data_IF_259949240233
#
_entry.id   IF_259949240233
#
_cell.length_a   1.000
_cell.length_b   1.000
_cell.length_c   1.000
_cell.angle_alpha   90.00
_cell.angle_beta   90.00
_cell.angle_gamma   90.00
#
_symmetry.space_group_name_H-M   'P 1'
#
loop_
_entity.id
_entity.type
_entity.pdbx_description
1 polymer ?
#
# COMPACT_ATOMS: atom_id res chain seq x y z
N UNK A 1 -0.03 -22.62 -33.04
CA UNK A 1 0.14 -23.21 -31.84
C UNK A 1 -0.57 -22.76 -30.61
N UNK A 2 -1.78 -23.72 -30.23
CA UNK A 2 -3.08 -22.38 -29.81
C UNK A 2 -2.62 -22.38 -28.31
N UNK A 3 -3.84 -21.01 -27.86
CA UNK A 3 -3.79 -20.43 -27.05
C UNK A 3 -4.43 -20.91 -25.95
N UNK A 4 -5.26 -22.53 -26.02
CA UNK A 4 -5.61 -23.30 -25.65
C UNK A 4 -5.27 -23.43 -23.91
N UNK A 5 -4.48 -23.05 -23.15
CA UNK A 5 -3.89 -23.25 -22.22
C UNK A 5 -3.52 -21.85 -21.43
N UNK A 6 -4.18 -20.68 -22.48
CA UNK A 6 -3.80 -19.09 -21.90
C UNK A 6 -4.30 -18.87 -19.91
N UNK A 7 -5.52 -19.68 -19.74
CA UNK A 7 -6.01 -19.29 -18.46
C UNK A 7 -4.97 -20.22 -17.38
N UNK A 8 -4.28 -21.07 -18.07
CA UNK A 8 -3.29 -21.78 -16.71
C UNK A 8 -1.88 -20.97 -16.54
N UNK A 9 -2.25 -19.36 -17.02
CA UNK A 9 -0.82 -18.39 -16.97
C UNK A 9 -0.53 -17.99 -15.50
N UNK A 10 0.83 -18.33 -15.03
CA UNK A 10 0.38 -17.73 -14.09
C UNK A 10 1.31 -16.14 -14.08
N UNK A 11 0.75 -15.72 -13.05
CA UNK A 11 1.09 -13.89 -13.00
C UNK A 11 2.36 -13.37 -11.87
N UNK A 12 2.63 -14.36 -11.72
CA UNK A 12 4.18 -14.24 -10.62
C UNK A 12 4.66 -12.81 -10.67
N UNK A 13 4.97 -12.87 -12.16
CA UNK A 13 6.25 -11.24 -11.97
C UNK A 13 5.06 -9.94 -11.53
N UNK A 14 3.90 -10.13 -12.27
CA UNK A 14 2.80 -9.34 -11.59
C UNK A 14 2.76 -8.91 -10.41
N UNK A 15 2.40 -10.38 -9.18
CA UNK A 15 2.18 -10.37 -8.44
C UNK A 15 2.84 -9.90 -7.22
N UNK A 16 4.11 -10.35 -7.30
CA UNK A 16 5.52 -10.25 -6.81
C UNK A 16 5.71 -8.67 -7.02
N UNK A 17 5.77 -8.18 -7.91
CA UNK A 17 5.51 -6.77 -8.53
C UNK A 17 4.78 -5.45 -7.49
N UNK A 18 3.54 -6.38 -7.19
CA UNK A 18 2.51 -5.19 -6.62
C UNK A 18 2.88 -5.37 -5.17
N UNK A 19 3.10 -6.62 -4.69
CA UNK A 19 3.89 -6.60 -3.26
C UNK A 19 5.17 -6.10 -2.95
N UNK A 20 5.69 -5.59 -3.69
CA UNK A 20 6.93 -4.53 -3.63
C UNK A 20 6.87 -3.42 -3.76
N UNK A 21 6.03 -2.87 -4.98
CA UNK A 21 5.37 -1.16 -4.62
C UNK A 21 5.02 -1.26 -3.64
N UNK A 22 3.65 -2.05 -3.12
CA UNK A 22 3.29 -1.64 -2.09
C UNK A 22 4.58 -1.50 -0.74
N UNK A 23 5.29 -2.30 -0.54
CA UNK A 23 6.54 -1.92 0.72
C UNK A 23 7.44 -0.95 0.20
N UNK A 24 7.62 -0.55 -1.35
CA UNK A 24 7.77 0.69 -1.31
C UNK A 24 7.19 1.39 -0.84
N UNK A 25 5.76 1.66 -0.88
CA UNK A 25 4.54 2.64 -0.72
C UNK A 25 4.42 2.96 1.01
N UNK A 26 4.68 2.04 1.61
CA UNK A 26 5.09 2.05 2.97
C UNK A 26 5.89 2.57 3.24
N UNK A 27 7.39 2.58 2.41
CA UNK A 27 8.22 3.32 3.06
C UNK A 27 8.01 4.66 2.80
N UNK A 28 7.62 4.69 1.21
CA UNK A 28 7.37 6.35 0.81
C UNK A 28 6.38 7.05 2.33
N UNK A 29 5.27 6.39 2.60
CA UNK A 29 4.14 6.92 3.54
C UNK A 29 5.16 7.34 4.73
N UNK A 30 6.03 6.21 5.04
CA UNK A 30 6.45 6.87 6.60
C UNK A 30 7.54 7.63 6.62
N UNK A 31 7.99 7.96 4.65
CA UNK A 31 8.92 9.26 4.83
C UNK A 31 8.10 10.25 4.70
N UNK A 32 7.00 10.60 4.17
CA UNK A 32 6.29 11.91 4.00
C UNK A 32 5.44 12.26 5.29
N UNK A 33 5.22 11.05 6.28
CA UNK A 33 5.06 11.49 7.23
C UNK A 33 5.99 12.16 8.46
N UNK A 34 7.37 12.01 8.29
CA UNK A 34 8.58 11.97 8.69
C UNK A 34 8.09 13.56 8.43
N UNK A 35 8.78 14.27 6.80
CA UNK A 35 8.98 15.26 6.30
C UNK A 35 7.65 16.29 7.03
N UNK A 36 6.22 15.59 7.28
CA UNK A 36 4.92 16.36 7.79
C UNK A 36 5.06 16.50 8.99
N UNK A 37 5.63 15.89 10.16
CA UNK A 37 6.31 16.10 11.53
C UNK A 37 7.06 17.08 11.84
N UNK A 38 8.15 17.27 10.82
CA UNK A 38 9.01 18.54 10.64
C UNK A 38 7.95 20.35 10.44
N UNK A 39 6.85 19.96 9.90
CA UNK A 39 6.16 21.22 9.50
C UNK A 39 4.60 20.80 10.53
N UNK A 40 4.13 20.40 10.89
CA UNK A 40 2.92 20.02 11.33
C UNK A 40 1.71 20.99 10.57
N UNK A 41 2.21 22.18 10.61
CA UNK A 41 0.99 23.34 9.90
C UNK A 41 0.63 22.87 8.41
N UNK A 42 1.64 22.47 7.98
CA UNK A 42 1.74 22.26 6.21
C UNK A 42 0.50 21.62 6.09
N UNK A 43 -0.67 22.02 5.43
CA UNK A 43 -1.53 20.83 5.04
C UNK A 43 -1.08 20.12 3.45
N UNK A 44 -0.33 20.56 3.10
CA UNK A 44 0.60 19.94 1.44
C UNK A 44 0.98 18.56 2.10
N UNK A 45 1.91 18.78 3.53
CA UNK A 45 2.34 17.27 3.82
C UNK A 45 1.76 16.87 4.14
N UNK A 46 0.80 17.09 4.63
CA UNK A 46 -0.53 15.83 5.16
C UNK A 46 -1.48 15.11 4.27
N UNK A 47 -1.37 16.29 2.92
CA UNK A 47 -1.88 15.86 2.03
C UNK A 47 -1.25 14.30 1.04
N UNK A 48 0.17 14.92 1.17
CA UNK A 48 1.17 14.09 0.65
C UNK A 48 0.90 12.63 1.52
N UNK A 49 0.99 12.20 2.63
CA UNK A 49 0.72 11.15 3.35
C UNK A 49 -0.87 10.80 2.86
N UNK A 50 -1.45 11.16 2.67
CA UNK A 50 -2.68 10.90 2.30
C UNK A 50 -2.96 10.22 1.00
N UNK A 51 -2.66 11.03 0.61
CA UNK A 51 -2.72 10.19 -1.27
C UNK A 51 -1.61 8.94 -1.72
N UNK A 52 -0.55 9.34 -0.97
CA UNK A 52 0.27 7.94 -0.55
C UNK A 52 -0.46 6.84 -0.21
N UNK A 53 -1.41 7.11 1.13
CA UNK A 53 -2.45 6.05 1.19
C UNK A 53 -3.41 5.48 0.64
N UNK A 54 -3.55 6.78 -0.30
CA UNK A 54 -4.88 6.00 -1.58
C UNK A 54 -4.50 5.20 -2.80
N UNK A 55 -3.09 5.43 -2.68
CA UNK A 55 -1.87 4.63 -3.77
C UNK A 55 -1.64 3.48 -3.20
N UNK A 56 -1.99 2.92 -1.86
CA UNK A 56 -1.36 2.08 -1.34
C UNK A 56 -2.54 0.98 -1.42
N UNK A 57 -3.70 1.63 -1.15
CA UNK A 57 -4.94 0.83 -0.91
C UNK A 57 -5.37 0.74 -2.56
N UNK A 58 -4.88 1.46 -3.55
CA UNK A 58 -5.09 1.36 -4.77
C UNK A 58 -4.26 -0.64 -5.09
N UNK A 59 -3.17 -0.47 -4.65
CA UNK A 59 -2.43 -1.61 -4.83
C UNK A 59 -2.96 -2.79 -3.72
N UNK A 60 -3.57 -2.57 -3.07
CA UNK A 60 -4.23 -3.30 -2.18
C UNK A 60 -4.87 -4.07 -2.85
N UNK A 61 -6.18 -3.48 -3.49
CA UNK A 61 -7.11 -4.08 -4.49
C UNK A 61 -6.60 -4.69 -6.33
N UNK A 62 -5.37 -4.27 -6.11
CA UNK A 62 -4.73 -4.75 -7.69
C UNK A 62 -4.72 -6.05 -7.11
N UNK A 63 -3.76 -6.50 -5.93
CA UNK A 63 -3.25 -7.77 -5.89
C UNK A 63 -4.27 -8.43 -5.03
N UNK A 64 -5.13 -8.20 -4.31
CA UNK A 64 -6.69 -9.17 -4.34
C UNK A 64 -7.23 -9.67 -6.01
N UNK A 65 -7.70 -8.50 -6.79
CA UNK A 65 -7.73 -8.68 -7.86
C UNK A 65 -7.16 -9.79 -8.71
N UNK A 66 -5.79 -9.50 -8.78
CA UNK A 66 -4.74 -10.65 -9.90
C UNK A 66 -4.73 -11.55 -8.94
N UNK A 67 -4.93 -11.73 -7.66
CA UNK A 67 -4.78 -13.36 -6.93
C UNK A 67 -5.83 -13.93 -7.64
N UNK A 68 -7.38 -13.38 -7.21
CA UNK A 68 -8.71 -13.82 -8.05
C UNK A 68 -8.74 -14.54 -9.17
N UNK A 69 -7.62 -13.66 -10.55
CA UNK A 69 -7.91 -14.02 -11.73
C UNK A 69 -6.75 -15.50 -11.82
N UNK A 70 -5.46 -15.27 -11.13
CA UNK A 70 -4.33 -16.40 -11.04
C UNK A 70 -4.90 -17.54 -10.67
N UNK A 71 -4.50 -18.16 -11.42
CA UNK A 71 -4.62 -19.62 -11.11
C UNK A 71 -3.45 -20.77 -10.36
N UNK A 72 -2.46 -20.80 -10.86
CA UNK A 72 -1.49 -20.64 -10.30
C UNK A 72 -0.33 -19.78 -9.37
N UNK A 73 -0.55 -19.58 -8.35
CA UNK A 73 0.35 -18.67 -7.37
C UNK A 73 1.74 -19.12 -6.84
N UNK A 74 2.87 -18.08 -6.68
CA UNK A 74 4.11 -18.14 -6.64
C UNK A 74 3.93 -18.73 -4.94
N UNK A 75 3.28 -18.22 -4.37
CA UNK A 75 3.22 -18.96 -2.77
C UNK A 75 1.89 -19.19 -2.66
N UNK A 76 1.47 -19.51 -1.01
CA UNK A 76 0.36 -19.40 -1.01
C UNK A 76 -0.38 -18.21 -0.77
N UNK A 77 -1.94 -18.33 -1.61
CA UNK A 77 -2.59 -17.03 -1.82
C UNK A 77 -3.02 -16.32 -0.11
N UNK A 78 -3.42 -17.20 0.14
CA UNK A 78 -3.75 -16.36 1.77
C UNK A 78 -2.58 -15.73 2.31
N UNK A 79 -1.85 -16.31 2.49
CA UNK A 79 -0.18 -15.55 2.83
C UNK A 79 -0.08 -14.74 2.12
N UNK A 80 -0.17 -14.35 0.69
CA UNK A 80 0.83 -13.00 0.14
C UNK A 80 -1.27 -12.17 0.43
N UNK A 81 -1.99 -12.83 0.32
CA UNK A 81 -3.12 -11.78 1.12
C UNK A 81 -2.91 -11.02 2.27
N UNK A 82 -2.52 -11.94 2.92
CA UNK A 82 -2.42 -11.45 4.64
C UNK A 82 -0.99 -10.15 4.52
N UNK A 83 -0.15 -10.24 3.62
CA UNK A 83 1.29 -9.55 3.52
C UNK A 83 0.59 -8.29 3.17
N UNK A 84 -0.57 -8.40 1.85
CA UNK A 84 -0.70 -7.60 1.27
C UNK A 84 -1.16 -6.10 2.25
N UNK A 85 -2.54 -6.90 3.13
CA UNK A 85 -2.99 -6.52 4.10
C UNK A 85 -2.48 -5.79 5.44
N UNK A 86 -1.49 -6.57 5.53
CA UNK A 86 -0.68 -5.85 6.70
C UNK A 86 0.49 -4.81 6.28
N UNK A 87 1.02 -4.70 5.10
CA UNK A 87 1.28 -3.75 4.76
C UNK A 87 0.67 -2.42 5.11
N UNK A 88 -0.29 -3.05 3.72
CA UNK A 88 -1.66 -1.65 3.92
C UNK A 88 -2.25 -1.03 5.31
N UNK A 89 -1.97 -2.01 6.53
CA UNK A 89 -2.34 -1.46 7.86
C UNK A 89 -2.03 -0.66 8.19
N UNK A 90 0.09 -0.75 8.09
CA UNK A 90 0.67 -0.03 8.06
C UNK A 90 0.90 1.52 7.64
N UNK A 91 0.50 1.37 6.33
CA UNK A 91 0.43 2.64 5.73
C UNK A 91 -1.18 3.14 6.44
N UNK A 92 -2.37 2.98 6.21
CA UNK A 92 -3.62 3.26 7.01
C UNK A 92 -3.27 3.93 8.73
N UNK A 93 -2.61 3.34 9.25
CA UNK A 93 -2.04 3.33 11.01
C UNK A 93 -0.62 4.88 10.69
N UNK A 94 -0.36 5.58 9.72
CA UNK A 94 0.10 6.57 9.18
C UNK A 94 -0.49 7.71 8.70
N UNK A 95 -1.07 7.01 7.70
CA UNK A 95 -2.14 8.24 7.89
C UNK A 95 -3.54 8.81 8.39
N UNK A 96 -3.38 7.54 9.67
CA UNK A 96 -4.45 8.09 10.66
C UNK A 96 -3.80 8.86 12.03
N UNK A 97 -2.06 8.62 11.85
CA UNK A 97 -1.43 9.11 12.83
C UNK A 97 -1.51 11.05 12.22
N UNK A 98 -1.35 11.51 10.98
CA UNK A 98 -1.11 12.77 10.47
C UNK A 98 -2.22 12.96 10.15
N UNK A 99 -3.72 12.51 10.11
CA UNK A 99 -4.80 13.25 10.38
C UNK A 99 -5.27 13.28 11.61
N UNK A 100 -5.35 12.86 12.66
CA UNK A 100 -5.17 13.12 14.13
C UNK A 100 -4.65 13.95 14.33
N UNK A 101 -2.82 14.31 14.40
CA UNK A 101 -1.97 15.52 14.35
C UNK A 101 -2.76 17.01 13.78
N UNK A 102 -3.31 17.18 12.90
CA UNK A 102 -3.93 17.77 12.04
C UNK A 102 -5.40 18.18 12.67
N UNK A 103 -6.30 17.13 12.97
CA UNK A 103 -7.77 17.65 13.62
C UNK A 103 -7.90 17.90 14.65
N UNK A 104 -6.69 17.52 16.34
CA UNK A 104 -6.59 17.80 16.76
C UNK A 104 -5.51 19.23 17.40
N UNK A 105 -5.42 19.68 16.28
CA UNK A 105 -4.77 20.92 16.25
C UNK A 105 -3.21 20.69 16.58
N UNK A 106 -2.70 19.72 17.16
CA UNK A 106 -1.07 19.08 17.82
C UNK A 106 -0.20 20.51 17.48
N UNK A 107 0.54 21.25 17.61
CA UNK A 107 1.25 22.06 16.95
C UNK A 107 3.22 21.67 17.30
N UNK A 108 3.51 20.60 17.92
CA UNK A 108 4.47 20.28 18.25
C UNK A 108 4.42 18.70 18.00
N UNK A 109 5.31 17.71 17.38
CA UNK A 109 5.76 16.36 17.55
C UNK A 109 6.07 16.01 19.36
N UNK A 110 5.38 14.97 20.02
CA UNK A 110 5.64 14.49 21.16
C UNK A 110 7.28 14.28 21.39
#
# INVERSE_FOLDING_TARGET
>A
MGQWLSWVKSNENEILQIIDDLGSKAVQTSEALNEYLDDLKSVEKMEKVRRLESEGDELTRNIFAELNKTFITPLDREDMQRIASKIDDVIDFIDGIAARLYSYKIESPP
#
